data_IF_254280680553
#
_entry.id   IF_254280680553
#
_cell.length_a   1.000
_cell.length_b   1.000
_cell.length_c   1.000
_cell.angle_alpha   90.00
_cell.angle_beta   90.00
_cell.angle_gamma   90.00
#
_symmetry.space_group_name_H-M   'P 1'
#
loop_
_entity.id
_entity.type
_entity.pdbx_description
1 polymer ?
#
# COMPACT_ATOMS: atom_id res chain seq x y z
N UNK A 1 -16.65 -9.21 2.44
CA UNK A 1 -15.37 -9.08 1.20
C UNK A 1 -14.64 -8.01 1.31
N UNK A 2 -13.45 -8.48 2.05
CA UNK A 2 -11.91 -7.10 2.02
C UNK A 2 -12.00 -6.34 0.50
N UNK A 3 -12.02 -5.47 0.71
CA UNK A 3 -11.29 -4.30 -0.55
C UNK A 3 -10.13 -4.85 -1.23
N UNK A 4 -9.80 -4.58 -2.26
CA UNK A 4 -8.76 -4.70 -2.79
C UNK A 4 -7.26 -4.29 -1.87
N UNK A 5 -7.54 -3.23 -1.69
CA UNK A 5 -6.46 -2.49 -0.90
C UNK A 5 -6.63 -3.01 0.54
N UNK A 6 -7.40 -3.71 1.30
CA UNK A 6 -7.22 -4.49 2.36
C UNK A 6 -6.42 -5.69 2.53
N UNK A 7 -6.46 -6.64 1.17
CA UNK A 7 -6.00 -7.65 0.65
C UNK A 7 -4.72 -7.29 0.55
N UNK A 8 -3.78 -6.29 0.12
CA UNK A 8 -2.76 -6.07 -0.24
C UNK A 8 -2.19 -5.54 1.01
N UNK A 9 -2.90 -5.06 1.56
CA UNK A 9 -2.50 -4.24 3.18
C UNK A 9 -1.92 -5.36 4.22
N UNK A 10 -2.79 -6.24 3.54
CA UNK A 10 -2.81 -7.87 4.56
C UNK A 10 -1.55 -8.28 4.44
N UNK A 11 -1.47 -8.30 2.82
CA UNK A 11 -0.21 -9.09 2.50
C UNK A 11 0.88 -8.57 2.76
N UNK A 12 1.26 -7.56 2.39
CA UNK A 12 2.56 -6.18 2.58
C UNK A 12 2.98 -6.43 4.49
N UNK A 13 2.20 -6.08 5.17
CA UNK A 13 1.87 -6.59 6.74
C UNK A 13 2.28 -7.84 6.96
N UNK A 14 1.94 -8.87 6.25
CA UNK A 14 2.81 -10.66 6.44
C UNK A 14 4.37 -10.17 5.85
N UNK A 15 4.37 -9.68 5.07
CA UNK A 15 6.07 -9.57 4.58
C UNK A 15 6.65 -9.30 5.26
N UNK A 16 6.45 -8.16 5.97
CA UNK A 16 7.37 -7.11 6.98
C UNK A 16 7.02 -8.06 8.19
N UNK A 17 6.46 -8.75 8.70
CA UNK A 17 6.53 -9.36 10.00
C UNK A 17 7.75 -10.33 9.49
N UNK A 18 7.20 -11.27 8.69
CA UNK A 18 8.07 -12.34 7.95
C UNK A 18 9.69 -12.50 7.82
N UNK A 19 9.94 -10.43 6.80
CA UNK A 19 11.03 -10.34 6.79
C UNK A 19 12.05 -10.35 8.09
N UNK A 20 11.65 -9.71 9.15
CA UNK A 20 12.21 -9.91 9.80
C UNK A 20 11.95 -10.90 11.29
N UNK A 21 11.25 -11.51 11.07
CA UNK A 21 10.76 -13.18 11.88
C UNK A 21 12.03 -13.96 11.57
N UNK A 22 13.27 -14.40 12.56
CA UNK A 22 13.87 -15.34 12.14
C UNK A 22 13.48 -16.43 13.14
N UNK A 23 14.09 -17.67 11.98
CA UNK A 23 13.65 -18.87 12.53
C UNK A 23 14.43 -19.94 13.11
N UNK A 24 14.05 -19.93 14.38
CA UNK A 24 14.90 -20.82 15.46
C UNK A 24 14.46 -22.26 15.60
N UNK A 25 15.34 -23.34 15.75
CA UNK A 25 14.64 -24.27 16.77
C UNK A 25 13.37 -25.02 17.32
N UNK A 26 13.01 -23.26 18.05
CA UNK A 26 12.09 -23.05 18.98
C UNK A 26 10.64 -22.34 18.79
N UNK A 27 10.87 -21.82 17.27
CA UNK A 27 10.14 -21.14 16.86
C UNK A 27 10.83 -20.01 15.66
N UNK A 28 9.37 -19.15 15.75
CA UNK A 28 10.05 -17.54 15.53
C UNK A 28 10.84 -16.88 16.65
N UNK A 29 11.86 -16.32 16.54
CA UNK A 29 12.84 -15.05 17.22
C UNK A 29 12.41 -13.81 16.54
N UNK A 30 12.58 -12.86 17.42
CA UNK A 30 12.18 -11.38 17.18
C UNK A 30 13.39 -10.81 18.22
N UNK A 31 14.11 -9.72 17.85
CA UNK A 31 15.16 -8.77 18.80
C UNK A 31 13.97 -8.03 19.11
N UNK A 32 14.23 -7.12 20.25
CA UNK A 32 13.98 -5.80 20.47
C UNK A 32 14.18 -5.03 19.34
N UNK A 33 15.26 -4.98 18.26
CA UNK A 33 15.71 -3.77 17.66
C UNK A 33 14.30 -4.74 16.17
N UNK A 34 14.65 -5.65 15.58
CA UNK A 34 13.22 -5.88 14.92
C UNK A 34 12.08 -5.60 14.71
N UNK A 35 11.67 -5.59 16.05
CA UNK A 35 10.18 -5.22 16.58
C UNK A 35 10.31 -3.57 16.41
N UNK A 36 11.28 -2.78 16.67
CA UNK A 36 10.90 -1.17 16.42
C UNK A 36 10.96 -0.88 15.08
N UNK A 37 12.04 -2.08 13.82
CA UNK A 37 12.10 -1.65 12.75
C UNK A 37 10.75 -2.39 12.15
N UNK A 38 9.91 -3.26 12.95
CA UNK A 38 8.30 -3.25 11.93
C UNK A 38 7.77 -2.68 13.00
N UNK A 39 7.79 -1.68 13.24
CA UNK A 39 6.86 -0.62 13.97
C UNK A 39 7.23 0.46 12.99
N UNK A 40 8.08 0.93 12.89
CA UNK A 40 8.69 1.92 11.57
C UNK A 40 7.94 1.81 10.32
N UNK A 41 8.27 0.29 9.72
CA UNK A 41 7.75 -0.12 8.61
C UNK A 41 6.33 -0.25 8.24
N UNK A 42 5.75 -0.73 9.99
CA UNK A 42 4.16 -0.46 9.41
C UNK A 42 3.53 0.69 9.71
N UNK A 43 4.14 1.51 10.33
CA UNK A 43 3.98 3.18 10.35
C UNK A 43 4.19 3.87 9.26
N UNK A 44 5.39 3.65 7.89
CA UNK A 44 5.58 3.98 6.81
C UNK A 44 4.27 3.40 5.81
N UNK A 45 3.97 2.31 5.82
CA UNK A 45 3.15 1.40 5.26
C UNK A 45 2.13 2.17 5.48
N UNK A 46 1.38 2.43 6.45
CA UNK A 46 0.38 3.29 6.90
C UNK A 46 0.34 4.84 6.34
N UNK A 47 1.40 5.17 6.31
CA UNK A 47 1.40 6.52 5.99
C UNK A 47 1.76 6.98 4.24
N UNK A 48 2.28 6.09 3.65
CA UNK A 48 2.17 5.46 2.33
C UNK A 48 0.62 5.29 1.46
N UNK A 49 0.15 4.54 2.17
CA UNK A 49 -1.28 3.84 1.92
C UNK A 49 -2.31 4.84 1.77
N UNK A 50 -2.23 5.98 2.97
CA UNK A 50 -2.73 6.88 2.86
C UNK A 50 -2.90 8.46 1.93
N UNK A 51 -1.48 8.46 1.67
CA UNK A 51 -1.09 9.35 0.44
C UNK A 51 -1.40 8.79 -0.41
N UNK A 52 -1.31 7.39 -1.26
CA UNK A 52 -1.42 6.64 -2.33
C UNK A 52 -3.35 7.24 -2.85
N UNK A 53 -4.15 6.73 -1.27
CA UNK A 53 -5.52 6.54 -1.31
C UNK A 53 -5.87 8.38 -2.03
N UNK A 54 -5.02 9.39 -1.31
CA UNK A 54 -5.76 11.17 -1.49
C UNK A 54 -4.60 11.20 -2.55
N UNK A 55 -3.78 10.27 -3.00
CA UNK A 55 -4.16 10.57 -4.76
C UNK A 55 -4.40 10.30 -5.73
N UNK A 56 -5.32 9.02 -5.08
CA UNK A 56 -6.41 8.16 -6.18
C UNK A 56 -7.83 8.92 -5.82
N UNK A 57 -7.78 10.29 -5.06
CA UNK A 57 -9.06 10.16 -4.70
C UNK A 57 -8.95 12.07 -5.30
N UNK A 58 -7.51 12.24 -5.43
CA UNK A 58 -7.71 13.32 -6.66
C UNK A 58 -7.42 13.60 -7.83
N UNK A 59 -7.03 12.39 -8.24
CA UNK A 59 -6.92 11.81 -9.53
C UNK A 59 -8.20 11.48 -10.36
N UNK A 60 -9.07 10.71 -9.49
CA UNK A 60 -10.52 10.76 -9.75
C UNK A 60 -11.31 11.79 -10.01
N UNK A 61 -11.23 12.78 -9.02
CA UNK A 61 -12.05 14.23 -8.48
C UNK A 61 -11.54 15.61 -9.85
N UNK A 62 -10.65 15.09 -10.36
CA UNK A 62 -9.61 15.82 -11.39
C UNK A 62 -10.10 15.78 -12.98
N UNK A 63 -11.14 14.43 -13.00
CA UNK A 63 -11.78 13.96 -14.03
C UNK A 63 -11.25 13.10 -14.87
N UNK A 64 -10.02 12.38 -15.00
CA UNK A 64 -8.91 11.94 -15.52
C UNK A 64 -9.79 10.58 -15.92
N UNK A 65 -11.17 9.92 -15.12
CA UNK A 65 -11.85 9.17 -15.80
C UNK A 65 -12.44 9.30 -16.94
N UNK A 66 -13.06 10.61 -17.02
CA UNK A 66 -14.01 11.20 -18.06
C UNK A 66 -13.48 12.03 -19.01
N UNK A 67 -12.17 12.10 -19.16
CA UNK A 67 -11.98 13.15 -20.07
C UNK A 67 -11.24 12.36 -21.49
N UNK A 68 -11.06 10.97 -21.92
CA UNK A 68 -10.41 10.01 -22.77
C UNK A 68 -11.12 9.88 -24.13
N UNK A 69 -12.51 10.65 -24.18
CA UNK A 69 -13.92 10.36 -25.44
C UNK A 69 -14.50 11.57 -25.69
N UNK A 70 -13.64 12.51 -26.37
CA UNK A 70 -13.70 13.82 -27.08
C UNK A 70 -13.13 14.15 -28.73
N UNK A 71 -12.96 13.08 -29.48
CA UNK A 71 -12.51 13.46 -30.59
C UNK A 71 -12.55 14.73 -30.82
N UNK A 72 -11.07 14.68 -31.31
CA UNK A 72 -10.70 15.88 -32.26
C UNK A 72 -11.76 15.93 -33.73
N UNK A 73 -12.83 16.69 -33.49
CA UNK A 73 -13.44 17.23 -34.44
C UNK A 73 -13.47 18.19 -35.80
N UNK A 74 -12.31 17.63 -36.49
CA UNK A 74 -12.14 17.93 -38.04
C UNK A 74 -12.36 19.28 -38.28
N UNK A 75 -10.92 19.80 -38.81
CA UNK A 75 -10.78 21.04 -39.41
C UNK A 75 -11.33 20.98 -40.65
N UNK A 76 -12.33 21.33 -41.49
CA UNK A 76 -12.65 21.96 -42.45
C UNK A 76 -13.30 22.99 -42.84
#
# INVERSE_FOLDING_TARGET
MASPFENVTRVAIKEIITGKANESKFGFVMTHDDLHEICDDLFNLLLTSRNLKAAGDRFISSGALFGGSKKETLQS
#
